data_IF_284770103654
#
_entry.id   IF_284770103654
#
_cell.length_a   1.000
_cell.length_b   1.000
_cell.length_c   1.000
_cell.angle_alpha   90.00
_cell.angle_beta   90.00
_cell.angle_gamma   90.00
#
_symmetry.space_group_name_H-M   'P 1'
#
loop_
_entity.id
_entity.type
_entity.pdbx_description
1 polymer ?
#
# COMPACT_ATOMS: atom_id res chain seq x y z
N UNK A 1 9.86 24.28 -22.28
CA UNK A 1 9.38 23.52 -20.50
C UNK A 1 8.58 22.39 -21.03
N UNK A 2 8.98 21.03 -21.40
CA UNK A 2 8.23 19.56 -21.35
C UNK A 2 7.28 19.83 -19.78
N UNK A 3 5.95 19.81 -19.42
CA UNK A 3 5.43 19.98 -18.63
C UNK A 3 5.35 18.27 -18.17
N UNK A 4 5.82 17.77 -17.08
CA UNK A 4 5.90 16.82 -16.44
C UNK A 4 4.34 16.08 -16.81
N UNK A 5 3.96 15.42 -17.49
CA UNK A 5 2.62 14.77 -17.47
C UNK A 5 2.43 14.20 -16.21
N UNK A 6 3.12 13.85 -15.32
CA UNK A 6 3.04 13.35 -14.16
C UNK A 6 2.36 14.15 -13.15
N UNK A 7 2.91 15.59 -13.06
CA UNK A 7 2.05 16.66 -12.33
C UNK A 7 0.31 16.93 -12.31
N UNK A 8 -0.05 16.15 -13.45
CA UNK A 8 -1.62 16.10 -13.56
C UNK A 8 -2.01 14.83 -12.68
N UNK A 9 -1.44 13.34 -12.81
CA UNK A 9 -1.79 12.28 -12.00
C UNK A 9 -2.05 12.23 -10.41
N UNK A 10 -3.25 11.93 -10.56
CA UNK A 10 -4.05 11.68 -9.42
C UNK A 10 -3.49 10.21 -8.34
N UNK A 11 -2.42 10.04 -7.70
CA UNK A 11 -2.09 8.93 -7.56
C UNK A 11 -2.20 8.55 -5.84
N UNK A 12 -3.31 8.06 -5.14
CA UNK A 12 -3.48 7.00 -3.86
C UNK A 12 -2.22 6.41 -3.41
N UNK A 13 -1.53 6.56 -2.28
CA UNK A 13 -0.80 5.91 -1.28
C UNK A 13 -0.81 5.58 -0.13
N UNK A 14 -1.20 4.03 -0.51
CA UNK A 14 -1.95 3.30 1.10
C UNK A 14 -0.62 2.65 1.78
N UNK A 15 -0.79 2.73 3.34
CA UNK A 15 0.36 2.08 4.57
C UNK A 15 -0.68 2.36 5.40
N UNK A 16 0.01 1.05 6.54
CA UNK A 16 -0.72 0.97 7.85
C UNK A 16 -0.02 2.21 9.29
N UNK A 17 -0.97 2.17 9.87
CA UNK A 17 -0.10 2.26 11.20
C UNK A 17 0.57 1.21 12.20
N UNK A 18 0.86 1.92 13.19
CA UNK A 18 0.99 0.83 14.44
C UNK A 18 -0.25 0.71 14.94
N UNK A 19 -0.29 -1.16 15.93
CA UNK A 19 -1.57 -1.18 16.48
C UNK A 19 -1.46 -0.39 17.79
N UNK A 20 -2.82 -0.29 17.26
CA UNK A 20 -3.61 0.75 18.84
C UNK A 20 -4.07 -0.80 19.55
N UNK A 21 -3.70 -0.09 20.47
CA UNK A 21 -3.79 -1.04 22.29
C UNK A 21 -5.40 -0.86 22.29
N UNK A 22 -6.16 -1.93 22.81
CA UNK A 22 -7.91 -1.99 22.80
C UNK A 22 -8.37 -0.62 23.53
N UNK A 23 -9.51 0.03 22.35
CA UNK A 23 -9.93 0.96 23.27
C UNK A 23 -11.16 0.62 23.51
N UNK A 24 -11.48 -0.60 22.95
CA UNK A 24 -12.93 -0.96 22.94
C UNK A 24 -13.16 -2.51 24.13
N UNK A 25 -12.20 -3.01 24.91
CA UNK A 25 -12.51 -4.29 25.60
C UNK A 25 -12.64 -5.37 25.07
N UNK A 26 -12.55 -5.44 23.48
CA UNK A 26 -13.00 -6.82 23.12
C UNK A 26 -11.93 -8.14 22.51
N UNK A 27 -10.64 -7.38 22.87
CA UNK A 27 -9.54 -8.72 22.79
C UNK A 27 -9.28 -8.77 21.28
N UNK A 28 -10.03 -8.45 20.46
CA UNK A 28 -9.76 -7.73 18.93
C UNK A 28 -8.62 -6.79 18.79
N UNK A 29 -7.08 -6.68 17.98
CA UNK A 29 -6.60 -5.64 17.85
C UNK A 29 -6.74 -4.46 16.56
N UNK A 30 -6.88 -3.42 16.58
CA UNK A 30 -7.07 -2.99 15.15
C UNK A 30 -5.81 -2.07 15.05
N UNK A 31 -5.35 -2.18 13.53
CA UNK A 31 -4.43 -0.55 13.02
C UNK A 31 -5.00 -0.10 11.84
N UNK A 32 -4.97 1.24 12.11
CA UNK A 32 -5.24 2.48 11.11
C UNK A 32 -4.30 2.32 9.60
N UNK A 33 -5.21 1.57 8.80
CA UNK A 33 -5.08 1.86 7.37
C UNK A 33 -5.62 3.50 6.65
N UNK A 34 -4.55 3.87 5.92
CA UNK A 34 -4.66 5.49 5.90
C UNK A 34 -3.99 5.49 4.26
N UNK A 35 -5.06 6.01 3.48
CA UNK A 35 -4.41 6.14 2.25
C UNK A 35 -4.93 7.66 1.75
N UNK A 36 -3.75 8.40 0.84
CA UNK A 36 -3.22 9.71 0.65
C UNK A 36 -3.76 9.77 -0.66
N UNK A 37 -4.73 11.02 -1.14
CA UNK A 37 -4.48 11.14 -2.50
C UNK A 37 -3.34 12.52 -2.95
N UNK A 38 -2.73 12.01 -3.96
CA UNK A 38 -1.80 12.87 -4.48
C UNK A 38 -1.96 13.34 -5.54
N UNK A 39 -2.08 14.68 -6.19
CA UNK A 39 -2.17 15.34 -7.21
C UNK A 39 -1.00 15.86 -7.63
N UNK A 40 0.25 15.46 -8.59
CA UNK A 40 1.05 15.73 -8.39
C UNK A 40 1.94 15.62 -7.73
N UNK A 41 2.27 16.73 -7.14
CA UNK A 41 2.90 16.48 -5.81
C UNK A 41 2.13 17.20 -4.51
N UNK A 42 0.96 17.70 -4.73
CA UNK A 42 0.27 17.97 -3.33
C UNK A 42 -0.73 16.90 -3.06
N UNK A 43 -0.85 17.21 -1.74
CA UNK A 43 -1.81 16.46 -1.14
C UNK A 43 -3.58 16.94 -1.70
N UNK A 44 -3.85 16.48 -2.18
CA UNK A 44 -5.61 16.60 -2.27
C UNK A 44 -6.51 16.22 -1.57
N UNK A 45 -6.55 14.83 -0.88
CA UNK A 45 -7.42 14.23 0.09
C UNK A 45 -6.53 13.44 0.98
N UNK A 46 -6.81 12.33 2.23
CA UNK A 46 -6.77 11.49 2.87
C UNK A 46 -7.98 11.02 3.60
N UNK A 47 -7.80 9.66 3.67
CA UNK A 47 -8.86 8.96 4.24
C UNK A 47 -8.20 7.59 5.05
N UNK A 48 -8.38 7.67 5.73
CA UNK A 48 -8.37 6.63 7.30
C UNK A 48 -9.34 5.84 7.84
N UNK A 49 -9.11 4.37 7.83
CA UNK A 49 -10.05 3.42 8.56
C UNK A 49 -9.18 2.23 9.55
N UNK A 50 -10.27 2.18 10.17
CA UNK A 50 -9.68 0.64 11.11
C UNK A 50 -9.54 -0.39 10.65
N UNK A 51 -7.99 -1.40 10.03
CA UNK A 51 -8.73 -2.66 10.34
C UNK A 51 -8.32 -3.66 11.06
N UNK A 52 -8.32 -5.24 10.88
CA UNK A 52 -8.26 -6.19 12.13
C UNK A 52 -6.54 -6.25 12.32
N UNK A 53 -5.96 -6.42 13.04
CA UNK A 53 -4.81 -7.08 12.70
C UNK A 53 -4.99 -8.71 13.05
N UNK A 54 -4.53 -9.15 11.43
CA UNK A 54 -3.98 -10.48 10.74
C UNK A 54 -5.78 -10.57 10.65
N UNK A 55 -6.35 -10.02 10.19
CA UNK A 55 -8.20 -10.14 9.31
C UNK A 55 -8.27 -10.32 8.11
N UNK A 56 -9.29 -10.14 7.44
CA UNK A 56 -9.40 -10.49 5.80
C UNK A 56 -10.02 -9.27 5.66
N UNK A 57 -10.25 -7.97 6.22
CA UNK A 57 -11.18 -7.01 6.23
C UNK A 57 -10.25 -5.66 5.58
N UNK A 58 -9.25 -5.70 4.88
CA UNK A 58 -8.03 -4.54 4.41
C UNK A 58 -8.82 -4.15 2.67
N UNK A 59 -9.01 -5.28 2.05
CA UNK A 59 -9.25 -5.43 1.15
C UNK A 59 -10.72 -4.14 0.73
N UNK A 60 -11.87 -4.59 1.53
CA UNK A 60 -13.37 -4.06 0.95
C UNK A 60 -12.54 -2.64 2.07
N UNK A 61 -12.32 -2.48 2.93
CA UNK A 61 -11.93 -1.15 3.95
C UNK A 61 -11.26 -0.11 2.57
N UNK A 62 -10.01 -0.60 2.05
CA UNK A 62 -9.48 0.01 1.11
C UNK A 62 -10.75 0.40 -0.25
N UNK A 63 -11.36 -0.32 -0.30
CA UNK A 63 -12.08 -0.20 -1.38
C UNK A 63 -13.26 0.84 -0.85
N UNK A 64 -13.89 0.65 0.44
CA UNK A 64 -14.78 1.74 0.69
C UNK A 64 -14.37 3.13 1.19
N UNK A 65 -13.13 3.19 1.16
CA UNK A 65 -12.11 4.78 1.33
C UNK A 65 -11.78 5.03 -0.08
N UNK A 66 -12.00 4.45 -0.72
CA UNK A 66 -11.57 5.01 -2.51
C UNK A 66 -12.92 5.12 -3.00
N UNK A 67 -14.00 4.87 -2.73
CA UNK A 67 -14.91 4.95 -3.41
C UNK A 67 -15.32 6.46 -2.92
N UNK A 68 -15.64 6.95 -4.59
CA UNK A 68 -16.07 8.83 -5.31
C UNK A 68 -15.17 9.37 -5.27
N UNK A 69 -13.76 8.55 -5.26
CA UNK A 69 -12.52 9.80 -5.44
C UNK A 69 -12.33 9.05 -6.65
N UNK A 70 -11.68 10.61 -7.21
CA UNK A 70 -11.05 10.85 -8.74
C UNK A 70 -9.62 10.50 -8.66
N UNK A 71 -8.80 8.95 -9.22
CA UNK A 71 -7.39 9.00 -9.25
C UNK A 71 -6.84 8.19 -10.68
N UNK A 72 -6.19 8.12 -10.87
CA UNK A 72 -5.30 7.36 -11.94
C UNK A 72 -4.58 5.86 -11.56
N UNK A 73 -4.08 5.91 -10.26
CA UNK A 73 -3.36 4.55 -10.33
C UNK A 73 -3.25 5.02 -8.37
N UNK A 74 -2.58 3.35 -7.68
CA UNK A 74 -2.59 3.01 -6.54
C UNK A 74 -1.40 2.72 -6.43
N UNK A 75 -0.28 3.08 -5.23
CA UNK A 75 0.85 2.57 -4.91
C UNK A 75 -0.01 1.73 -3.74
N UNK A 76 0.97 0.57 -3.17
CA UNK A 76 0.76 -0.28 -1.73
C UNK A 76 1.61 0.28 -1.31
N UNK A 77 2.10 -0.20 0.12
CA UNK A 77 3.43 -0.42 0.48
C UNK A 77 3.42 -1.99 1.14
N UNK A 78 3.43 -2.62 -0.01
CA UNK A 78 3.21 -4.13 -0.16
C UNK A 78 2.01 -4.39 0.03
N UNK A 79 1.39 -5.66 0.44
CA UNK A 79 0.56 -6.86 0.62
C UNK A 79 -0.59 -6.63 1.48
N UNK A 80 0.53 -6.61 2.64
CA UNK A 80 0.18 -7.04 4.25
C UNK A 80 0.31 -5.94 5.14
N UNK A 81 -1.02 -5.57 5.68
CA UNK A 81 -1.06 -4.68 6.21
C UNK A 81 -1.68 -5.13 7.92
N UNK A 82 -1.51 -4.73 8.96
CA UNK A 82 -1.73 -5.15 10.37
C UNK A 82 -1.19 -6.39 10.09
N UNK A 83 -0.29 -6.79 10.38
CA UNK A 83 0.09 -7.82 10.10
C UNK A 83 -0.14 -8.62 8.93
N UNK A 84 -0.91 -9.77 9.24
CA UNK A 84 -1.68 -10.35 7.56
C UNK A 84 -2.80 -10.56 7.37
N UNK A 85 -3.05 -9.45 7.70
CA UNK A 85 -4.35 -8.57 6.68
C UNK A 85 -4.42 -8.28 5.27
N UNK A 86 -4.39 -8.82 4.09
CA UNK A 86 -4.33 -8.56 3.00
C UNK A 86 -5.31 -7.57 2.72
N UNK A 87 -4.52 -7.07 1.71
CA UNK A 87 -4.94 -6.14 0.73
C UNK A 87 -4.83 -7.24 -0.86
N UNK A 88 -6.00 -7.56 -1.55
CA UNK A 88 -5.44 -8.38 -2.99
C UNK A 88 -5.78 -7.16 -4.23
N UNK A 89 -4.57 -7.00 -4.58
CA UNK A 89 -4.84 -5.71 -5.66
C UNK A 89 -5.21 -6.35 -6.68
N UNK A 90 -5.48 -7.66 -7.19
CA UNK A 90 -6.04 -8.26 -8.38
C UNK A 90 -8.06 -7.92 -8.42
N UNK A 91 -8.39 -8.10 -6.54
CA UNK A 91 -9.63 -7.68 -6.46
C UNK A 91 -9.92 -6.05 -6.20
N UNK A 92 -8.78 -5.13 -5.92
CA UNK A 92 -8.88 -3.61 -6.17
C UNK A 92 -8.98 -3.25 -7.29
N UNK A 93 -8.08 -3.51 -8.35
CA UNK A 93 -8.07 -3.73 -9.65
C UNK A 93 -9.27 -4.14 -11.01
N UNK A 94 -9.80 -5.14 -10.37
CA UNK A 94 -11.18 -5.23 -10.97
C UNK A 94 -12.05 -4.44 -10.64
N UNK A 95 -12.09 -3.88 -9.39
CA UNK A 95 -13.45 -2.74 -9.35
C UNK A 95 -13.20 -1.49 -9.20
N UNK A 96 -11.74 -0.73 -9.54
CA UNK A 96 -11.51 0.17 -10.05
C UNK A 96 -11.32 0.45 -11.19
N UNK A 97 -10.88 -0.54 -12.06
CA UNK A 97 -9.82 -0.52 -13.40
C UNK A 97 -8.47 0.56 -13.57
N UNK A 98 -8.10 0.56 -12.16
CA UNK A 98 -7.30 1.35 -12.22
C UNK A 98 -5.84 1.01 -11.93
N UNK A 99 -4.49 1.01 -12.62
CA UNK A 99 -2.81 0.65 -12.61
C UNK A 99 -2.84 0.54 -11.03
N UNK A 100 -2.60 -0.55 -10.17
CA UNK A 100 -1.79 -0.92 -8.96
C UNK A 100 -0.42 -1.21 -9.10
N UNK A 101 0.25 -0.27 -8.62
CA UNK A 101 2.03 -0.65 -8.02
C UNK A 101 2.06 -1.18 -6.86
N UNK A 102 2.41 -2.21 -6.45
CA UNK A 102 3.04 -2.81 -4.81
C UNK A 102 4.58 -2.53 -4.83
N UNK A 103 4.46 -1.41 -3.76
CA UNK A 103 6.23 -0.86 -3.44
C UNK A 103 6.69 -2.13 -2.55
N UNK A 104 7.73 -2.43 -2.37
CA UNK A 104 8.44 -3.18 -1.10
C UNK A 104 9.66 -2.45 -1.08
N UNK A 105 10.05 -1.99 0.08
CA UNK A 105 11.79 -1.36 0.32
C UNK A 105 12.91 -2.61 -0.32
N UNK A 106 12.35 -3.80 0.56
CA UNK A 106 13.15 -5.00 0.54
C UNK A 106 12.35 -6.15 -0.26
N UNK A 107 13.82 -6.75 -0.76
CA UNK A 107 13.19 -8.18 -1.80
C UNK A 107 12.70 -8.81 -1.02
N UNK A 108 10.71 -9.20 -1.93
CA UNK A 108 9.74 -9.95 -0.86
C UNK A 108 10.72 -11.20 -0.77
N UNK A 109 10.57 -11.83 0.45
CA UNK A 109 10.76 -13.64 0.26
C UNK A 109 9.48 -14.28 0.78
N UNK A 110 8.64 -14.53 -0.53
CA UNK A 110 7.55 -15.69 -0.67
C UNK A 110 8.15 -16.96 0.05
N UNK A 111 8.84 -17.18 -0.31
CA UNK A 111 9.45 -18.42 0.68
C UNK A 111 8.65 -18.20 2.50
N UNK A 112 9.07 -17.34 3.11
CA UNK A 112 9.00 -16.93 4.41
C UNK A 112 7.79 -16.55 4.71
N UNK A 113 6.73 -16.11 3.22
CA UNK A 113 5.87 -15.51 3.49
C UNK A 113 4.84 -16.67 3.62
N UNK A 114 5.23 -17.72 2.66
CA UNK A 114 3.94 -18.89 2.79
C UNK A 114 4.58 -19.74 3.80
N UNK A 115 5.65 -20.18 4.59
CA UNK A 115 6.02 -20.58 5.86
C UNK A 115 5.35 -19.97 7.07
N UNK A 116 5.40 -18.94 7.08
CA UNK A 116 4.87 -18.46 8.09
C UNK A 116 2.99 -18.37 7.91
N UNK A 117 2.59 -18.01 6.77
CA UNK A 117 1.10 -18.15 6.86
C UNK A 117 0.79 -19.93 7.28
N UNK A 118 1.51 -21.06 6.32
CA UNK A 118 1.06 -22.20 6.64
C UNK A 118 1.16 -22.29 8.30
N UNK A 119 2.14 -21.87 9.23
CA UNK A 119 2.51 -22.15 10.74
C UNK A 119 1.16 -21.47 11.36
N UNK A 120 0.81 -20.30 10.82
CA UNK A 120 0.35 -19.57 12.13
C UNK A 120 -1.69 -18.98 11.41
N UNK A 121 -1.82 -19.96 10.19
CA UNK A 121 -3.01 -19.16 10.15
C UNK A 121 -3.80 -20.82 8.84
N UNK A 122 -4.92 -21.21 9.78
CA UNK A 122 -5.65 -22.34 9.23
C UNK A 122 -6.23 -21.74 8.12
N UNK A 123 -6.90 -20.76 7.27
CA UNK A 123 -7.31 -19.48 6.47
C UNK A 123 -5.96 -19.57 5.06
N UNK A 124 -4.53 -19.88 5.39
CA UNK A 124 -3.04 -19.98 4.73
C UNK A 124 -3.41 -19.90 3.42
N UNK A 125 -4.51 -20.59 2.74
CA UNK A 125 -4.78 -20.75 1.18
C UNK A 125 -5.48 -19.55 1.11
N UNK A 126 -6.40 -19.13 1.25
CA UNK A 126 -6.70 -17.84 1.21
C UNK A 126 -5.72 -16.89 0.94
N UNK A 127 -5.03 -16.68 2.37
CA UNK A 127 -3.89 -15.34 2.20
C UNK A 127 -3.06 -15.72 1.03
N UNK A 128 -2.57 -17.01 0.78
CA UNK A 128 -1.68 -17.01 0.36
C UNK A 128 -2.00 -17.21 -1.65
N UNK A 129 -3.19 -17.21 -1.74
CA UNK A 129 -4.17 -16.86 -2.89
C UNK A 129 -3.86 -15.46 -3.78
N UNK A 130 -3.83 -14.45 -2.64
CA UNK A 130 -3.45 -13.20 -2.89
C UNK A 130 -1.93 -13.37 -3.64
N UNK A 131 -0.71 -13.65 -3.07
CA UNK A 131 0.35 -13.70 -3.67
C UNK A 131 0.10 -14.28 -4.89
N UNK A 132 0.03 -15.60 -5.10
CA UNK A 132 0.01 -16.05 -6.18
C UNK A 132 -0.87 -15.33 -7.47
N UNK A 133 -1.56 -14.07 -7.08
CA UNK A 133 -1.98 -13.38 -8.34
C UNK A 133 -1.40 -12.29 -8.38
N UNK A 134 -0.28 -11.96 -8.03
CA UNK A 134 0.77 -11.03 -8.07
C UNK A 134 1.53 -11.49 -9.11
N UNK A 135 2.22 -10.09 -10.05
CA UNK A 135 3.08 -10.25 -11.06
C UNK A 135 4.40 -10.96 -10.43
N UNK A 136 5.54 -10.91 -11.78
CA UNK A 136 6.62 -10.79 -10.99
C UNK A 136 7.40 -9.45 -10.19
N UNK A 137 7.78 -10.20 -9.29
CA UNK A 137 8.62 -9.30 -8.38
C UNK A 137 10.23 -8.23 -9.50
N UNK A 138 9.91 -6.97 -9.90
CA UNK A 138 10.82 -6.30 -10.73
C UNK A 138 12.04 -5.25 -9.68
N UNK A 139 12.79 -4.93 -9.80
CA UNK A 139 13.86 -4.61 -9.26
C UNK A 139 13.92 -3.09 -9.95
N UNK A 140 13.39 -1.89 -8.89
CA UNK A 140 13.20 -0.71 -9.59
C UNK A 140 14.28 0.31 -9.15
N UNK A 141 15.37 1.20 -9.80
CA UNK A 141 16.01 2.03 -9.31
C UNK A 141 15.39 3.83 -9.55
N UNK A 142 14.66 3.95 -7.87
CA UNK A 142 13.67 5.31 -8.06
C UNK A 142 14.27 6.49 -8.33
N UNK A 143 15.91 6.45 -7.52
CA UNK A 143 16.66 7.57 -7.38
C UNK A 143 17.61 7.51 -7.56
N UNK A 144 18.80 8.02 -7.90
CA UNK A 144 20.11 7.77 -8.62
C UNK A 144 20.84 7.69 -6.47
N UNK A 145 21.81 6.88 -6.57
CA UNK A 145 22.73 6.63 -5.39
C UNK A 145 21.61 6.07 -4.46
N UNK A 146 20.45 6.15 -4.65
CA UNK A 146 19.69 4.91 -3.35
C UNK A 146 19.48 3.82 -3.93
N UNK A 147 19.37 2.73 -3.08
CA UNK A 147 19.04 0.94 -3.23
C UNK A 147 18.01 1.15 -4.46
N UNK A 148 17.92 0.24 -5.23
CA UNK A 148 16.55 -0.03 -5.79
C UNK A 148 15.37 -0.44 -4.67
N UNK A 149 14.20 -0.64 -5.02
CA UNK A 149 12.79 -1.11 -4.29
C UNK A 149 12.50 -2.14 -5.38
N UNK A 150 11.48 -2.49 -4.83
CA UNK A 150 11.16 -3.79 -5.47
C UNK A 150 9.56 -4.12 -5.54
N UNK A 151 9.21 -4.09 -6.79
CA UNK A 151 7.48 -3.85 -7.50
C UNK A 151 7.13 -4.77 -8.06
N UNK A 152 5.25 -5.15 -7.85
CA UNK A 152 4.53 -5.85 -8.43
C UNK A 152 3.88 -4.82 -9.50
N UNK A 153 3.02 -5.08 -10.64
CA UNK A 153 2.45 -4.35 -11.73
C UNK A 153 1.21 -5.06 -11.81
N UNK A 154 0.58 -4.47 -11.57
CA UNK A 154 -1.38 -4.92 -11.84
C UNK A 154 -2.20 -3.82 -12.75
N UNK A 155 -2.37 -4.39 -14.23
CA UNK A 155 -2.98 -3.28 -15.16
C UNK A 155 -2.18 -2.20 -15.57
N UNK A 156 -0.88 -2.16 -15.34
CA UNK A 156 0.17 -1.09 -16.63
C UNK A 156 1.14 -1.84 -16.98
N UNK A 157 2.32 -1.59 -17.59
CA UNK A 157 3.54 -2.08 -17.99
C UNK A 157 4.57 -1.56 -16.65
N UNK A 158 5.54 -2.28 -17.17
CA UNK A 158 6.65 -2.20 -15.91
C UNK A 158 7.17 -0.84 -15.77
N UNK A 159 7.47 -0.50 -17.55
CA UNK A 159 8.13 0.85 -17.83
C UNK A 159 7.30 1.67 -17.80
N UNK A 160 5.43 1.94 -17.79
CA UNK A 160 4.95 2.94 -16.82
C UNK A 160 5.26 3.17 -15.68
N UNK A 161 5.17 2.17 -15.13
CA UNK A 161 5.15 2.42 -13.24
C UNK A 161 6.32 2.16 -13.34
N UNK A 162 7.72 2.22 -13.75
CA UNK A 162 9.00 2.83 -13.64
C UNK A 162 8.63 4.76 -13.76
N UNK A 163 8.31 4.84 -14.78
CA UNK A 163 8.53 6.18 -14.77
C UNK A 163 7.59 7.29 -13.75
N UNK A 164 6.33 6.63 -13.14
CA UNK A 164 5.34 7.15 -12.50
C UNK A 164 6.19 6.83 -10.81
N UNK A 165 7.09 5.93 -10.86
CA UNK A 165 7.75 6.07 -9.21
C UNK A 165 8.51 6.55 -8.87
N UNK A 166 9.49 7.15 -10.38
CA UNK A 166 11.09 8.08 -10.53
C UNK A 166 10.00 9.33 -10.60
N UNK A 167 9.05 9.82 -10.59
CA UNK A 167 8.27 11.14 -10.73
C UNK A 167 8.25 11.41 -9.48
N UNK A 168 7.52 10.79 -8.96
CA UNK A 168 6.89 10.92 -7.40
C UNK A 168 8.04 10.17 -6.02
N UNK A 169 9.32 10.28 -6.38
CA UNK A 169 10.39 10.18 -5.76
C UNK A 169 11.11 11.18 -5.62
N UNK A 170 10.42 12.11 -4.32
CA UNK A 170 10.98 13.33 -4.53
C UNK A 170 11.91 13.53 -2.99
N UNK A 171 11.58 12.90 -2.09
CA UNK A 171 12.68 13.16 -1.12
C UNK A 171 12.66 11.44 -0.18
N UNK A 172 13.65 10.91 -1.69
CA UNK A 172 13.87 9.61 -1.00
C UNK A 172 13.38 8.02 -2.48
N UNK A 173 14.08 7.47 -1.94
CA UNK A 173 13.44 6.25 -3.01
C UNK A 173 12.53 5.68 -3.28
N UNK A 174 11.08 6.25 -2.04
CA UNK A 174 10.38 5.76 -1.79
C UNK A 174 9.15 6.99 -2.54
N UNK A 175 8.76 6.84 -3.12
CA UNK A 175 7.51 7.61 -3.71
C UNK A 175 6.64 8.42 -2.42
N UNK A 176 6.44 9.28 -2.56
CA UNK A 176 5.69 10.46 -1.73
C UNK A 176 4.80 9.93 -1.42
N UNK A 177 3.58 9.76 -2.08
CA UNK A 177 2.02 9.09 -1.78
C UNK A 177 2.40 7.58 -0.46
N UNK A 178 3.61 7.09 -0.86
CA UNK A 178 4.17 5.77 0.57
C UNK A 178 4.89 6.60 1.15
N UNK A 179 5.39 7.42 1.49
CA UNK A 179 6.52 7.86 2.20
C UNK A 179 5.56 8.69 3.35
N UNK A 180 4.63 9.66 2.76
CA UNK A 180 3.50 10.83 3.53
C UNK A 180 2.53 9.51 3.81
N UNK A 181 2.05 8.47 3.08
CA UNK A 181 1.10 7.64 4.19
C UNK A 181 1.64 7.37 5.38
N UNK A 182 2.55 6.65 4.88
CA UNK A 182 3.36 6.22 6.50
C UNK A 182 3.49 7.05 7.49
N UNK A 183 4.27 8.46 7.24
CA UNK A 183 4.23 9.59 7.90
C UNK A 183 2.90 9.60 8.73
N UNK A 184 1.69 9.76 8.00
CA UNK A 184 0.68 9.86 8.78
C UNK A 184 -0.05 9.26 9.56
N UNK A 185 0.57 8.22 9.11
CA UNK A 185 -0.31 6.47 9.65
C UNK A 185 0.11 6.28 10.94
N UNK A 186 2.10 6.45 11.05
CA UNK A 186 2.29 7.03 12.23
C UNK A 186 2.39 7.94 13.32
N UNK A 187 2.23 9.18 12.81
CA UNK A 187 1.80 10.18 13.64
C UNK A 187 0.26 10.04 14.31
N UNK A 188 -0.21 9.51 14.04
CA UNK A 188 -2.01 9.11 13.84
C UNK A 188 -1.64 8.22 15.70
N UNK A 189 -1.27 6.89 15.13
CA UNK A 189 -1.02 5.54 15.77
C UNK A 189 -0.03 6.00 17.07
N UNK A 190 0.78 6.74 16.90
CA UNK A 190 1.85 7.38 18.22
C UNK A 190 0.90 8.28 19.42
N UNK A 191 -0.10 9.25 18.45
CA UNK A 191 -0.42 10.04 19.35
C UNK A 191 -1.92 8.92 20.55
N UNK A 192 -1.92 8.08 19.62
CA UNK A 192 -3.42 7.53 19.84
C UNK A 192 -3.15 6.24 21.51
N UNK A 193 -1.42 5.81 21.62
CA UNK A 193 -1.05 4.94 22.20
C UNK A 193 -0.41 5.61 23.60
N UNK A 194 -0.44 7.20 23.33
CA UNK A 194 -0.48 7.88 24.64
C UNK A 194 -1.45 8.49 24.97
N UNK A 195 -2.84 8.50 24.76
CA UNK A 195 -3.51 8.87 25.65
C UNK A 195 -4.35 7.62 26.29
#
# INVERSE_FOLDING_TARGET
>A
MCLNVWQEFRVVGVEDGGFLREALGYGIQKALLVCILFHGTWIEDFQADMITVDGLDASEKLIGMLQGLSFDAIMLAGVSFAGFNLVDPAFVFEKFKKPIIVVSRTKPNNIAVKNALLRHFEDWRVRWGVFEKLGPIHEVVSMLNEPPIYVEVIGATLEWASKLIRALACCGRIPEPLRVARLIARGLTHKAQRS
#
